data_IF_600136576149
#
_entry.id   IF_600136576149
#
_cell.length_a   1.000
_cell.length_b   1.000
_cell.length_c   1.000
_cell.angle_alpha   90.00
_cell.angle_beta   90.00
_cell.angle_gamma   90.00
#
_symmetry.space_group_name_H-M   'P 1'
#
loop_
_entity.id
_entity.type
_entity.pdbx_description
1 polymer ?
#
# COMPACT_ATOMS: atom_id res chain seq x y z
N UNK A 1 1.24 7.39 -9.61
CA UNK A 1 2.07 5.92 -10.22
C UNK A 1 2.65 5.42 -8.97
N UNK A 2 2.60 5.50 -7.52
CA UNK A 2 2.40 4.88 -6.95
C UNK A 2 1.98 4.00 -5.79
N UNK A 3 0.92 4.17 -6.88
CA UNK A 3 -0.91 3.09 -6.16
C UNK A 3 -0.99 2.13 -7.07
N UNK A 4 -1.04 1.15 -6.32
CA UNK A 4 -1.24 -0.30 -6.91
C UNK A 4 -3.06 0.06 -7.86
N UNK A 5 -3.26 -0.26 -9.28
CA UNK A 5 -5.07 -0.76 -9.52
C UNK A 5 -6.09 -0.46 -8.81
N UNK A 6 -7.32 -0.25 -8.56
CA UNK A 6 -8.69 -0.37 -7.79
C UNK A 6 -8.45 -1.83 -8.05
N UNK A 7 -8.52 -3.08 -8.90
CA UNK A 7 -8.94 -3.79 -9.17
C UNK A 7 -7.83 -5.04 -8.28
N UNK A 8 -6.74 -4.58 -8.46
CA UNK A 8 -5.60 -5.35 -7.72
C UNK A 8 -5.72 -5.27 -6.34
N UNK A 9 -6.11 -3.87 -5.56
CA UNK A 9 -6.91 -3.57 -4.14
C UNK A 9 -7.80 -4.72 -3.79
N UNK A 10 -8.73 -4.86 -4.17
CA UNK A 10 -9.99 -5.48 -4.50
C UNK A 10 -9.48 -6.91 -4.27
N UNK A 11 -8.82 -7.06 -5.16
CA UNK A 11 -8.37 -8.99 -5.48
C UNK A 11 -7.32 -9.37 -4.12
N UNK A 12 -6.54 -8.58 -3.87
CA UNK A 12 -5.88 -8.82 -2.65
C UNK A 12 -6.38 -8.84 -1.23
N UNK A 13 -7.53 -7.50 -1.07
CA UNK A 13 -8.09 -7.55 -0.34
C UNK A 13 -9.15 -8.40 -0.05
N UNK A 14 -9.79 -9.23 -0.83
CA UNK A 14 -10.55 -10.68 -0.93
C UNK A 14 -10.10 -11.83 -0.27
N UNK A 15 -8.78 -11.99 -0.58
CA UNK A 15 -8.07 -13.28 0.05
C UNK A 15 -7.45 -12.94 1.45
N UNK A 16 -7.57 -11.50 1.54
CA UNK A 16 -7.11 -11.12 3.29
C UNK A 16 -8.18 -12.37 4.21
N UNK A 17 -7.72 -12.86 5.03
CA UNK A 17 -9.00 -13.63 6.39
C UNK A 17 -9.15 -11.80 7.01
N UNK A 18 -8.73 -11.46 7.51
CA UNK A 18 -8.90 -10.68 8.42
C UNK A 18 -9.46 -9.59 8.20
N UNK A 19 -10.50 -8.47 8.68
CA UNK A 19 -10.93 -7.46 8.44
C UNK A 19 -9.92 -6.15 8.20
N UNK A 20 -10.92 -5.41 7.45
CA UNK A 20 -9.72 -4.37 7.07
C UNK A 20 -10.13 -2.86 7.17
N UNK A 21 -9.51 -1.94 7.34
CA UNK A 21 -9.61 -0.71 7.57
C UNK A 21 -9.11 -0.10 6.40
N UNK A 22 -8.64 0.50 5.43
CA UNK A 22 -9.17 1.44 4.17
C UNK A 22 -7.74 3.28 5.03
N UNK A 23 -6.92 3.02 4.97
CA UNK A 23 -6.91 4.72 5.53
C UNK A 23 -5.96 5.65 3.96
N UNK A 24 -6.90 6.51 4.40
CA UNK A 24 -5.85 7.31 3.24
C UNK A 24 -6.52 8.81 3.31
N UNK A 25 -6.37 9.83 2.61
CA UNK A 25 -6.24 11.13 2.36
C UNK A 25 -7.68 11.18 1.92
N UNK A 26 -8.53 12.64 1.65
CA UNK A 26 -10.13 12.70 1.21
C UNK A 26 -9.82 12.96 -0.22
N UNK A 27 -8.43 12.69 -0.78
CA UNK A 27 -8.28 12.09 -2.53
C UNK A 27 -8.19 11.27 -2.79
N UNK A 28 -8.26 10.06 -1.56
CA UNK A 28 -8.74 8.68 -1.59
C UNK A 28 -9.93 8.50 -1.87
N UNK A 29 -11.02 8.95 -1.12
CA UNK A 29 -12.58 8.59 -0.75
C UNK A 29 -13.05 8.21 -1.34
N UNK A 30 -12.96 8.59 -3.33
CA UNK A 30 -13.91 7.72 -4.50
C UNK A 30 -13.45 6.53 -4.45
N UNK A 31 -12.21 5.97 -4.35
CA UNK A 31 -11.62 4.94 -4.86
C UNK A 31 -11.62 3.82 -3.54
N UNK A 32 -11.52 4.35 -2.29
CA UNK A 32 -11.87 3.64 -1.30
C UNK A 32 -13.29 3.36 -1.07
N UNK A 33 -14.06 4.01 -1.26
CA UNK A 33 -15.96 3.63 -1.31
C UNK A 33 -16.17 2.69 -2.65
N UNK A 34 -15.33 2.48 -3.73
CA UNK A 34 -15.54 2.13 -4.50
C UNK A 34 -14.56 0.37 -4.42
N UNK A 35 -14.03 0.11 -3.95
CA UNK A 35 -13.03 -0.78 -2.86
C UNK A 35 -14.31 -1.45 -1.65
N UNK A 36 -15.00 -0.70 -0.68
CA UNK A 36 -15.51 -0.78 0.21
C UNK A 36 -17.22 -1.60 -0.22
N UNK A 37 -17.56 -1.08 -1.59
CA UNK A 37 -18.72 -1.08 -1.82
C UNK A 37 -18.92 -2.67 -2.66
N UNK A 38 -17.70 -2.66 -3.00
CA UNK A 38 -17.33 -4.54 -3.69
C UNK A 38 -16.74 -5.27 -2.43
N UNK A 39 -16.68 -5.16 -1.36
CA UNK A 39 -16.27 -5.97 -0.54
C UNK A 39 -17.15 -5.88 1.20
N UNK A 40 -18.36 -4.87 0.69
CA UNK A 40 -18.98 -5.21 1.93
C UNK A 40 -18.29 -5.12 2.80
N UNK A 41 -19.10 -5.51 4.69
CA UNK A 41 -18.59 -5.71 5.71
C UNK A 41 -16.70 -6.09 6.20
N UNK A 42 -16.45 -6.44 5.09
CA UNK A 42 -15.11 -6.90 5.42
C UNK A 42 -14.05 -5.87 5.47
N UNK A 43 -14.33 -4.89 4.81
CA UNK A 43 -13.70 -3.44 4.29
C UNK A 43 -14.24 -2.19 4.83
N UNK A 44 -13.84 -1.68 6.01
CA UNK A 44 -14.05 -0.16 6.04
C UNK A 44 -13.59 1.14 5.91
N UNK A 45 -14.31 1.60 5.09
CA UNK A 45 -13.44 3.13 4.73
C UNK A 45 -13.34 3.98 5.26
N UNK A 46 -11.73 4.36 5.70
CA UNK A 46 -11.51 5.60 7.02
C UNK A 46 -11.13 6.35 6.31
N UNK A 47 -11.13 6.54 4.70
CA UNK A 47 -10.11 7.43 4.04
C UNK A 47 -11.25 8.79 4.03
N UNK A 48 -10.30 9.65 4.44
CA UNK A 48 -10.55 11.34 4.18
C UNK A 48 -11.33 11.68 5.78
N UNK A 49 -11.48 10.29 6.66
CA UNK A 49 -12.41 10.47 7.67
C UNK A 49 -12.04 10.58 9.09
N UNK A 50 -10.60 11.15 8.92
CA UNK A 50 -9.95 11.11 10.15
C UNK A 50 -8.85 12.20 10.05
N UNK A 51 -8.09 12.55 11.01
CA UNK A 51 -7.13 13.30 11.35
C UNK A 51 -5.62 12.20 11.21
N UNK A 52 -4.61 12.85 11.01
CA UNK A 52 -3.60 12.29 10.72
C UNK A 52 -2.81 11.35 11.89
N UNK A 53 -3.40 12.24 12.97
CA UNK A 53 -3.49 11.69 14.88
C UNK A 53 -4.07 10.29 14.99
N UNK A 54 -5.50 10.55 14.74
CA UNK A 54 -6.23 9.52 14.52
C UNK A 54 -6.04 8.03 13.57
N UNK A 55 -6.12 8.34 12.56
CA UNK A 55 -4.75 7.80 11.24
C UNK A 55 -4.04 7.04 12.08
N UNK A 56 -2.62 7.57 12.89
CA UNK A 56 -1.35 7.04 13.47
C UNK A 56 -2.02 6.14 14.71
N UNK A 57 -3.18 6.68 15.24
CA UNK A 57 -3.77 5.69 15.92
C UNK A 57 -4.65 4.61 15.37
N UNK A 58 -4.96 4.14 14.25
CA UNK A 58 -5.52 3.56 13.79
C UNK A 58 -4.29 2.30 13.12
N UNK A 59 -2.92 2.98 12.96
CA UNK A 59 -2.35 1.89 12.45
C UNK A 59 -1.30 1.47 13.60
N UNK A 60 -1.36 2.09 14.74
CA UNK A 60 -1.00 1.51 15.79
C UNK A 60 -1.45 0.10 16.57
N UNK A 61 -3.05 0.06 16.12
CA UNK A 61 -3.87 -1.11 17.00
C UNK A 61 -3.78 -1.88 15.78
N UNK A 62 -3.46 -1.45 14.54
CA UNK A 62 -3.62 -2.83 13.43
C UNK A 62 -2.15 -3.74 13.69
N UNK A 63 -2.55 -4.98 13.33
CA UNK A 63 -2.10 -6.50 13.59
C UNK A 63 -0.90 -6.38 12.29
N UNK A 64 -0.88 -6.36 11.14
CA UNK A 64 -0.08 -5.73 10.19
C UNK A 64 -0.15 -4.37 9.16
N UNK A 65 0.19 -4.23 8.14
CA UNK A 65 0.21 -2.77 7.51
C UNK A 65 0.59 -3.54 6.02
N UNK A 66 -0.43 -3.13 5.12
CA UNK A 66 -0.16 -3.01 3.69
C UNK A 66 0.05 -1.63 3.25
N UNK A 67 1.03 -1.44 2.55
CA UNK A 67 1.00 0.48 2.39
C UNK A 67 1.98 0.18 1.05
N UNK A 68 1.63 1.76 0.45
CA UNK A 68 2.53 2.16 -0.64
C UNK A 68 3.60 2.59 -0.06
N UNK A 69 4.77 3.64 -0.78
CA UNK A 69 5.45 4.16 -0.33
C UNK A 69 4.61 5.68 -0.22
N UNK A 70 4.54 6.14 0.79
CA UNK A 70 3.27 7.10 1.32
C UNK A 70 4.34 7.75 2.95
N UNK A 71 3.61 8.71 3.42
CA UNK A 71 3.92 8.65 4.90
C UNK A 71 3.01 8.26 6.20
N UNK A 72 2.31 7.41 6.14
CA UNK A 72 1.73 6.05 6.62
C UNK A 72 2.15 4.85 6.89
N UNK A 73 3.22 4.74 5.35
CA UNK A 73 4.38 3.82 5.61
C UNK A 73 5.31 3.95 7.30
N UNK A 74 5.84 5.28 7.04
CA UNK A 74 6.87 5.63 8.01
C UNK A 74 6.45 6.07 9.42
N UNK A 75 4.89 6.21 9.50
CA UNK A 75 4.29 6.42 10.65
C UNK A 75 4.03 4.56 11.04
N UNK A 76 4.28 3.32 10.38
CA UNK A 76 3.59 2.14 10.64
C UNK A 76 5.23 1.98 11.25
N UNK A 77 6.33 2.13 10.59
CA UNK A 77 7.59 1.85 10.89
C UNK A 77 8.09 2.18 12.36
N UNK A 78 7.31 4.05 12.84
CA UNK A 78 7.55 4.51 14.01
C UNK A 78 6.79 3.67 15.22
N UNK A 79 5.88 3.38 14.83
CA UNK A 79 5.33 2.00 15.24
C UNK A 79 5.84 0.59 15.71
N UNK A 80 6.94 0.38 15.14
CA UNK A 80 7.57 -1.09 14.90
C UNK A 80 6.40 -2.30 14.36
N UNK A 81 5.43 -1.71 13.22
CA UNK A 81 4.58 -2.69 12.92
C UNK A 81 5.27 -3.58 11.44
N UNK A 82 4.38 -4.64 11.67
CA UNK A 82 4.96 -5.32 10.44
C UNK A 82 4.22 -4.80 9.23
N UNK A 83 5.32 -4.89 8.20
CA UNK A 83 4.98 -4.03 6.97
C UNK A 83 5.05 -4.57 5.87
N UNK A 84 4.26 -4.80 5.07
CA UNK A 84 4.01 -5.19 3.59
C UNK A 84 4.38 -3.70 2.84
N UNK A 85 5.05 -3.34 2.49
CA UNK A 85 5.74 -2.33 1.37
C UNK A 85 5.44 -2.79 -0.04
N UNK A 86 4.48 -1.88 -1.10
CA UNK A 86 4.92 -2.01 -2.39
C UNK A 86 5.09 -1.26 -3.20
N UNK A 87 6.00 -1.13 -3.86
CA UNK A 87 7.17 -0.45 -4.88
C UNK A 87 6.55 -0.71 -6.01
N UNK A 88 6.38 0.19 -6.67
CA UNK A 88 6.07 0.88 -8.35
C UNK A 88 7.29 1.15 -9.13
N UNK A 89 7.07 2.97 -9.06
CA UNK A 89 7.75 3.34 -10.29
C UNK A 89 9.20 4.34 -9.34
N UNK A 90 9.20 4.15 -7.99
CA UNK A 90 10.51 4.27 -6.75
C UNK A 90 10.90 2.85 -6.44
N UNK A 91 11.99 2.80 -5.54
CA UNK A 91 12.62 2.25 -5.32
C UNK A 91 12.79 2.41 -3.83
N UNK A 92 12.79 1.24 -2.76
CA UNK A 92 13.63 1.82 -1.73
C UNK A 92 14.94 2.16 -1.69
N UNK A 93 15.63 1.51 -2.14
CA UNK A 93 17.62 1.91 -2.59
C UNK A 93 17.37 3.75 -2.31
N UNK A 94 16.10 4.60 -2.79
CA UNK A 94 16.13 6.01 -2.73
C UNK A 94 16.05 6.26 -1.43
N UNK A 95 16.32 5.57 -0.48
CA UNK A 95 16.10 6.08 0.95
C UNK A 95 14.70 6.23 1.53
N UNK A 96 13.90 6.43 0.72
CA UNK A 96 12.37 5.92 1.14
C UNK A 96 11.93 4.65 1.82
N UNK A 97 12.77 4.01 1.92
CA UNK A 97 12.52 2.78 3.13
C UNK A 97 11.56 2.66 4.22
N UNK A 98 11.36 2.02 5.11
CA UNK A 98 10.21 2.24 5.90
C UNK A 98 11.36 1.81 7.13
N UNK A 99 11.66 2.79 7.66
CA UNK A 99 13.03 3.13 8.98
C UNK A 99 12.98 2.18 9.99
N UNK A 100 14.23 0.97 10.20
CA UNK A 100 13.85 0.23 11.44
C UNK A 100 12.90 -1.28 11.30
N UNK A 101 12.39 -1.44 10.03
CA UNK A 101 11.35 -1.85 9.87
C UNK A 101 12.24 -3.31 11.06
N UNK A 102 10.96 -4.21 11.13
CA UNK A 102 10.67 -5.32 11.84
C UNK A 102 10.95 -6.10 10.81
N UNK A 103 11.86 -7.56 11.73
CA UNK A 103 12.42 -8.69 10.92
C UNK A 103 11.55 -9.47 9.57
N UNK A 104 10.07 -9.25 10.40
CA UNK A 104 8.83 -9.75 9.40
C UNK A 104 8.21 -8.68 8.62
N UNK A 105 8.69 -7.45 8.25
CA UNK A 105 8.28 -6.49 7.18
C UNK A 105 9.08 -7.14 5.82
N UNK A 106 8.12 -6.83 4.85
CA UNK A 106 8.36 -7.24 3.28
C UNK A 106 8.23 -6.30 2.42
N UNK A 107 9.23 -5.94 1.85
CA UNK A 107 9.23 -5.45 0.23
C UNK A 107 8.46 -5.98 -1.04
N UNK A 108 7.52 -5.74 -1.50
CA UNK A 108 6.91 -6.13 -2.79
C UNK A 108 7.19 -5.41 -3.87
N UNK A 109 7.94 -5.80 -4.99
CA UNK A 109 8.03 -4.97 -6.04
C UNK A 109 8.53 -6.02 -7.42
N UNK A 110 8.05 -5.41 -8.24
CA UNK A 110 8.31 -6.16 -9.44
C UNK A 110 10.09 -5.73 -10.00
N UNK A 111 10.94 -6.45 -9.95
CA UNK A 111 12.24 -6.54 -10.11
C UNK A 111 12.17 -7.11 -11.29
N UNK A 112 13.76 -6.59 -12.28
CA UNK A 112 14.36 -6.57 -13.77
C UNK A 112 13.03 -5.92 -14.67
N UNK A 113 12.71 -4.71 -14.00
CA UNK A 113 11.81 -4.25 -14.71
C UNK A 113 12.68 -2.57 -15.45
N UNK A 114 13.35 -2.92 -16.31
CA UNK A 114 14.34 -1.98 -16.93
C UNK A 114 14.01 -0.15 -17.34
N UNK A 115 12.61 -0.03 -17.24
CA UNK A 115 12.54 1.63 -17.14
C UNK A 115 11.68 1.57 -15.37
N UNK A 116 12.20 0.93 -14.18
CA UNK A 116 12.75 1.61 -12.98
C UNK A 116 14.22 1.64 -12.60
N UNK A 117 14.46 2.68 -11.40
CA UNK A 117 13.21 3.68 -11.74
C UNK A 117 12.93 4.85 -12.58
N UNK A 118 11.16 5.07 -12.01
CA UNK A 118 11.31 6.10 -13.41
C UNK A 118 12.00 7.79 -12.90
N UNK A 119 12.14 7.82 -11.44
CA UNK A 119 12.23 9.25 -11.04
C UNK A 119 12.34 8.62 -9.55
N UNK A 120 13.03 9.74 -8.77
CA UNK A 120 13.28 9.52 -7.17
C UNK A 120 11.98 10.21 -6.69
N UNK A 121 10.81 10.36 -7.18
CA UNK A 121 9.75 11.30 -6.53
C UNK A 121 8.39 10.37 -6.97
N UNK A 122 8.37 9.60 -8.09
CA UNK A 122 7.42 9.35 -9.09
C UNK A 122 6.85 10.10 -9.77
N UNK A 123 5.91 9.82 -10.78
CA UNK A 123 5.02 10.43 -12.12
C UNK A 123 3.91 10.55 -11.42
N UNK A 124 2.83 11.54 -12.46
CA UNK A 124 1.70 11.54 -11.92
C UNK A 124 0.66 10.22 -12.58
N UNK A 125 1.39 10.13 -14.28
CA UNK A 125 1.37 8.72 -15.35
C UNK A 125 2.27 8.19 -15.19
N UNK A 126 2.41 7.04 -15.82
CA UNK A 126 3.23 6.41 -16.03
C UNK A 126 3.79 6.53 -17.61
N UNK A 127 5.01 6.97 -17.71
CA UNK A 127 5.72 7.57 -18.90
C UNK A 127 5.84 6.70 -20.48
N UNK A 128 5.57 5.47 -19.70
CA UNK A 128 5.85 3.96 -20.60
C UNK A 128 4.29 3.69 -20.98
N UNK A 129 3.14 3.96 -20.03
CA UNK A 129 1.47 3.38 -20.72
C UNK A 129 1.48 2.65 -20.18
N UNK A 130 2.38 1.68 -19.95
CA UNK A 130 2.16 0.21 -19.44
C UNK A 130 1.97 -0.39 -18.13
N UNK A 131 2.27 0.81 -17.01
CA UNK A 131 2.43 0.70 -15.83
C UNK A 131 2.67 -1.11 -15.01
N UNK A 132 3.64 -1.63 -15.89
CA UNK A 132 3.27 -2.77 -15.22
C UNK A 132 4.33 -2.87 -13.86
N UNK A 133 4.87 -1.72 -13.66
CA UNK A 133 6.15 -2.06 -11.89
C UNK A 133 4.33 -1.76 -10.91
N UNK A 134 3.53 -1.94 -11.05
CA UNK A 134 2.03 -2.46 -10.26
C UNK A 134 1.36 -3.43 -11.15
N UNK A 135 0.80 -3.42 -12.19
CA UNK A 135 0.63 -4.22 -13.05
C UNK A 135 0.79 -5.90 -12.77
N UNK A 136 1.77 -5.76 -12.52
CA UNK A 136 2.54 -7.05 -12.42
C UNK A 136 3.02 -7.42 -11.31
N UNK A 137 2.46 -7.01 -9.79
CA UNK A 137 2.62 -7.14 -8.32
C UNK A 137 2.33 -8.31 -8.39
N UNK A 138 2.92 -9.15 -7.73
CA UNK A 138 2.05 -10.54 -7.17
C UNK A 138 1.55 -10.47 -6.37
N UNK A 139 -0.30 -10.70 -6.27
CA UNK A 139 -1.09 -10.61 -5.34
C UNK A 139 -0.65 -11.84 -4.14
N UNK A 140 -0.24 -12.84 -4.59
CA UNK A 140 -0.07 -14.11 -3.75
C UNK A 140 0.88 -13.54 -2.77
N UNK A 141 1.65 -13.44 -2.98
CA UNK A 141 2.94 -12.59 -2.60
C UNK A 141 2.43 -11.78 -0.95
N UNK A 142 1.67 -10.60 -1.73
CA UNK A 142 0.92 -9.83 -0.67
C UNK A 142 0.56 -10.32 0.58
N UNK A 143 -0.67 -11.18 -0.18
CA UNK A 143 -1.54 -12.00 0.33
C UNK A 143 -0.48 -12.82 1.59
N UNK A 144 0.12 -13.79 1.27
CA UNK A 144 1.40 -14.72 2.08
C UNK A 144 1.92 -13.81 3.45
N UNK A 145 2.22 -12.69 2.90
CA UNK A 145 2.99 -11.66 4.15
C UNK A 145 1.75 -11.35 5.17
N UNK A 146 0.13 -11.70 5.52
CA UNK A 146 -0.56 -10.64 6.04
C UNK A 146 -1.45 -12.49 6.60
N UNK A 147 -1.46 -12.89 5.87
CA UNK A 147 -2.15 -14.41 6.58
C UNK A 147 -1.56 -15.16 7.15
#
# INVERSE_FOLDING_TARGET
TKRLPTEKIISICRKIETPIVLLGGPDDQSVAKVISNKLNDKVYNACGKYTLNQSASLVKQANKIITHDTGLMHVAAAFKKDIVSIWGNTVPEFGMAPYLSTPNSRVVEVYDLRCRPCSKLGYGKCPKKHFNCMNMIDEIEVVSCVN
#
